data_IF_050641254787
#
_entry.id   IF_050641254787
#
_cell.length_a   1.000
_cell.length_b   1.000
_cell.length_c   1.000
_cell.angle_alpha   90.00
_cell.angle_beta   90.00
_cell.angle_gamma   90.00
#
_symmetry.space_group_name_H-M   'P 1'
#
loop_
_entity.id
_entity.type
_entity.pdbx_description
1 polymer ?
#
# COMPACT_ATOMS: atom_id res chain seq x y z
N UNK A 1 4.84 12.14 16.84
CA UNK A 1 4.82 11.93 15.24
C UNK A 1 3.45 11.62 15.16
N UNK A 2 2.82 12.91 15.10
CA UNK A 2 1.57 12.51 13.85
C UNK A 2 1.89 11.80 12.56
N UNK A 3 1.01 10.89 12.26
CA UNK A 3 1.81 9.96 11.90
C UNK A 3 2.02 10.14 9.75
N UNK A 4 1.66 11.31 9.58
CA UNK A 4 2.22 12.44 8.37
C UNK A 4 2.91 13.27 8.11
N UNK A 5 3.53 13.27 9.36
CA UNK A 5 4.67 14.07 9.20
C UNK A 5 6.08 13.83 10.24
N UNK A 6 6.96 14.48 9.31
CA UNK A 6 8.54 13.97 10.03
C UNK A 6 8.94 14.89 10.94
N UNK A 7 9.25 14.65 11.98
CA UNK A 7 9.31 15.28 13.15
C UNK A 7 11.11 15.34 13.64
N UNK A 8 11.39 16.71 13.45
CA UNK A 8 13.20 16.87 13.84
C UNK A 8 12.85 17.62 15.24
N UNK A 9 13.68 16.91 15.86
CA UNK A 9 14.16 17.54 17.37
C UNK A 9 15.74 18.24 17.32
N UNK A 10 15.34 19.82 17.70
CA UNK A 10 16.64 20.25 17.67
C UNK A 10 17.30 20.67 19.21
N UNK A 11 19.05 20.60 19.00
CA UNK A 11 19.38 20.66 20.37
C UNK A 11 19.34 21.78 20.91
N UNK A 12 19.02 22.08 22.06
CA UNK A 12 18.83 23.21 22.82
C UNK A 12 19.54 24.62 23.04
N UNK A 13 20.47 24.02 22.67
CA UNK A 13 22.16 25.46 22.26
C UNK A 13 22.53 25.98 20.66
N UNK A 14 21.53 25.46 20.24
CA UNK A 14 21.49 25.85 18.23
C UNK A 14 21.12 26.69 18.10
N UNK A 15 21.34 28.12 17.82
CA UNK A 15 20.76 29.33 17.28
C UNK A 15 20.21 28.91 15.86
N UNK A 16 19.49 28.21 15.51
CA UNK A 16 18.45 27.57 14.50
C UNK A 16 17.67 28.61 14.24
N UNK A 17 17.47 29.07 12.81
CA UNK A 17 16.50 29.98 12.80
C UNK A 17 15.64 29.07 11.51
N UNK A 18 16.20 28.66 10.66
CA UNK A 18 15.53 27.68 9.67
C UNK A 18 15.82 26.13 9.46
N UNK A 19 15.33 25.47 8.86
CA UNK A 19 15.62 24.13 8.79
C UNK A 19 14.75 24.02 7.14
N UNK A 20 15.82 23.56 6.59
CA UNK A 20 15.37 23.15 5.04
C UNK A 20 15.62 21.68 4.62
N UNK A 21 14.48 21.00 4.11
CA UNK A 21 14.61 20.25 4.03
C UNK A 21 14.61 20.06 2.20
N UNK A 22 15.90 19.42 1.98
CA UNK A 22 16.20 19.51 0.53
C UNK A 22 15.94 17.62 0.07
N UNK A 23 15.41 17.73 -1.04
CA UNK A 23 15.09 16.42 -2.05
C UNK A 23 16.27 15.45 -2.53
N UNK A 24 16.45 14.34 -2.53
CA UNK A 24 17.44 13.61 -3.52
C UNK A 24 17.64 14.51 -4.77
N UNK A 25 17.43 15.13 -5.33
CA UNK A 25 17.59 16.07 -6.54
C UNK A 25 18.42 17.08 -6.06
N UNK A 26 18.50 17.33 -5.13
CA UNK A 26 19.37 18.71 -4.40
C UNK A 26 17.83 20.08 -4.65
N UNK A 27 16.73 20.08 -4.89
CA UNK A 27 16.22 20.89 -4.54
C UNK A 27 15.27 20.96 -3.58
N UNK A 28 14.74 22.17 -2.99
CA UNK A 28 14.04 22.77 -2.02
C UNK A 28 13.09 22.14 -1.87
N UNK A 29 12.69 21.16 -1.05
CA UNK A 29 11.28 20.76 -0.81
C UNK A 29 10.24 21.24 0.30
N UNK A 30 10.95 21.85 0.79
CA UNK A 30 9.99 22.38 2.15
C UNK A 30 11.18 22.88 3.06
N UNK A 31 10.45 24.49 3.53
CA UNK A 31 11.33 25.26 5.20
C UNK A 31 10.15 25.16 6.10
N UNK A 32 10.98 25.22 7.23
CA UNK A 32 10.57 25.48 7.87
C UNK A 32 11.00 26.54 9.13
N UNK A 33 10.60 27.36 9.79
CA UNK A 33 11.13 28.54 10.51
C UNK A 33 10.88 28.33 11.84
N UNK A 34 11.56 28.35 12.80
CA UNK A 34 11.77 28.21 14.05
C UNK A 34 11.54 29.25 14.71
N UNK A 35 10.69 29.79 15.61
CA UNK A 35 10.38 30.92 16.52
C UNK A 35 11.25 30.68 17.56
N UNK A 36 11.88 31.94 18.39
CA UNK A 36 13.25 31.85 19.60
C UNK A 36 12.32 30.88 20.36
N UNK A 37 13.46 30.24 21.07
CA UNK A 37 13.18 28.89 21.95
C UNK A 37 12.13 27.86 21.25
N UNK A 38 12.37 27.54 20.16
CA UNK A 38 11.68 26.53 19.65
C UNK A 38 12.77 24.75 19.57
N UNK A 39 12.74 23.96 20.09
CA UNK A 39 13.54 22.48 20.06
C UNK A 39 12.71 21.37 19.31
N UNK A 40 11.36 21.74 18.58
CA UNK A 40 11.34 20.96 17.52
C UNK A 40 10.52 21.91 16.46
N UNK A 41 10.29 20.86 15.07
CA UNK A 41 9.52 21.05 14.76
C UNK A 41 9.40 20.15 13.18
N UNK A 42 7.99 19.76 12.38
CA UNK A 42 7.56 18.84 11.74
C UNK A 42 7.63 19.11 10.24
N UNK A 43 7.79 18.36 8.95
CA UNK A 43 7.09 18.41 7.65
C UNK A 43 6.42 17.52 7.29
N UNK A 44 5.58 17.76 7.10
CA UNK A 44 4.01 17.41 6.12
C UNK A 44 4.82 16.30 5.08
N UNK A 45 4.72 14.96 5.10
CA UNK A 45 5.32 14.22 4.04
C UNK A 45 4.47 13.49 3.15
N UNK A 46 3.12 13.26 4.05
CA UNK A 46 1.72 12.86 3.26
C UNK A 46 0.81 13.61 2.87
N UNK A 47 0.24 13.85 1.78
CA UNK A 47 -0.86 14.25 1.64
C UNK A 47 -0.71 15.64 0.80
N UNK A 48 0.45 16.17 0.43
CA UNK A 48 0.52 17.36 0.16
C UNK A 48 0.96 17.67 -1.48
N UNK A 49 1.48 16.42 -2.54
CA UNK A 49 1.58 16.79 -3.70
C UNK A 49 2.02 15.03 -3.78
N UNK A 50 1.94 15.00 -5.55
CA UNK A 50 2.65 13.59 -6.88
C UNK A 50 3.75 14.32 -7.02
N UNK A 51 4.16 15.10 -6.05
CA UNK A 51 5.91 15.10 -6.51
C UNK A 51 6.59 14.57 -5.12
N UNK A 52 5.87 14.08 -4.53
CA UNK A 52 7.13 13.40 -3.27
C UNK A 52 8.09 12.08 -4.20
N UNK A 53 9.27 12.55 -3.58
CA UNK A 53 10.26 11.69 -4.41
C UNK A 53 11.07 10.19 -3.38
N UNK A 54 10.93 9.53 -3.26
CA UNK A 54 11.18 8.71 -2.17
C UNK A 54 12.93 8.71 -2.29
N UNK A 55 14.18 8.42 -1.28
CA UNK A 55 14.96 8.80 -1.30
C UNK A 55 16.04 9.46 0.39
N UNK A 56 17.31 9.45 0.01
CA UNK A 56 17.57 10.14 0.86
C UNK A 56 17.41 11.97 0.24
N UNK A 57 16.70 12.39 1.64
CA UNK A 57 17.14 13.55 1.93
C UNK A 57 18.11 14.61 2.97
N UNK A 58 17.98 15.84 2.51
CA UNK A 58 18.83 16.74 3.46
C UNK A 58 18.07 17.67 4.07
N UNK A 59 18.52 17.39 5.52
CA UNK A 59 17.90 18.67 6.49
C UNK A 59 19.14 19.32 6.91
N UNK A 60 19.35 20.71 6.19
CA UNK A 60 20.26 21.88 6.22
C UNK A 60 19.37 23.05 7.67
N UNK A 61 20.12 22.79 8.75
CA UNK A 61 19.80 24.03 9.83
C UNK A 61 20.38 25.14 9.28
N UNK A 62 20.00 26.08 9.61
CA UNK A 62 20.60 27.70 8.98
C UNK A 62 20.10 28.52 10.17
N UNK A 63 20.96 29.60 10.16
CA UNK A 63 20.94 30.81 10.88
C UNK A 63 21.40 31.86 10.13
N UNK A 64 20.34 32.20 9.37
CA UNK A 64 20.12 33.71 8.33
C UNK A 64 20.23 33.05 7.26
N UNK A 65 21.37 33.65 6.58
CA UNK A 65 22.20 32.45 5.16
C UNK A 65 23.49 31.53 5.97
N UNK A 66 23.58 31.67 6.85
CA UNK A 66 24.68 30.53 7.38
C UNK A 66 24.59 29.59 7.98
N UNK A 67 24.74 28.36 6.61
CA UNK A 67 24.77 26.71 7.25
C UNK A 67 25.55 26.27 8.50
N UNK A 68 24.56 26.04 9.24
CA UNK A 68 24.81 25.37 10.56
C UNK A 68 25.22 23.77 10.38
N UNK A 69 24.30 23.03 10.04
CA UNK A 69 24.63 21.76 10.22
C UNK A 69 23.37 20.90 8.93
N UNK A 70 23.95 19.77 8.56
CA UNK A 70 23.55 19.20 7.79
C UNK A 70 23.20 17.73 8.21
N UNK A 71 22.23 17.09 8.04
CA UNK A 71 21.78 15.43 8.42
C UNK A 71 21.02 15.01 6.95
N UNK A 72 21.29 13.52 6.92
CA UNK A 72 20.87 13.46 5.96
C UNK A 72 19.19 12.31 6.78
N UNK A 73 18.41 12.27 6.16
CA UNK A 73 17.49 11.11 6.45
C UNK A 73 16.71 10.73 5.28
N UNK A 74 17.02 9.27 5.08
CA UNK A 74 15.99 8.34 4.83
C UNK A 74 14.49 8.42 4.37
N UNK A 75 14.02 8.16 3.35
CA UNK A 75 12.08 8.88 3.71
C UNK A 75 11.97 7.62 2.53
N UNK A 76 11.33 6.30 2.50
CA UNK A 76 11.15 5.60 1.78
C UNK A 76 9.63 4.81 2.46
N UNK A 77 8.93 4.70 1.70
CA UNK A 77 7.32 4.14 1.48
C UNK A 77 7.84 2.52 0.69
N UNK A 78 7.89 1.50 1.49
CA UNK A 78 8.19 0.12 0.62
C UNK A 78 7.11 -0.86 1.03
N UNK A 79 6.06 -0.65 0.14
CA UNK A 79 4.65 -1.31 0.21
C UNK A 79 5.16 -2.81 -0.36
N UNK A 80 4.74 -3.95 -0.21
CA UNK A 80 4.63 -5.46 0.15
C UNK A 80 2.99 -6.42 -0.04
N UNK A 81 2.53 -6.48 -0.70
CA UNK A 81 1.17 -7.37 -0.55
C UNK A 81 1.96 -8.45 -0.21
N UNK A 82 1.80 -8.86 1.07
CA UNK A 82 2.15 -10.29 1.55
C UNK A 82 1.34 -11.78 2.01
N UNK A 83 -0.02 -11.22 2.06
CA UNK A 83 -1.27 -12.22 1.69
C UNK A 83 -2.31 -11.38 1.13
N UNK A 84 -3.27 -12.49 0.21
CA UNK A 84 -4.44 -12.03 -0.08
C UNK A 84 -5.70 -13.28 0.36
N UNK A 85 -6.56 -13.02 1.57
CA UNK A 85 -7.40 -13.75 1.89
C UNK A 85 -8.56 -13.24 1.61
N UNK A 86 -9.56 -14.64 1.24
CA UNK A 86 -10.95 -14.47 0.91
C UNK A 86 -11.96 -14.48 1.96
N UNK A 87 -12.94 -14.15 2.32
CA UNK A 87 -13.45 -14.27 3.51
C UNK A 87 -14.37 -15.74 4.04
N UNK A 88 -14.69 -16.70 3.08
CA UNK A 88 -14.78 -17.80 3.07
C UNK A 88 -14.49 -18.74 3.51
N UNK A 89 -12.95 -18.62 3.10
CA UNK A 89 -11.71 -19.76 4.09
C UNK A 89 -11.32 -19.40 4.79
N UNK A 90 -11.43 -17.75 5.24
CA UNK A 90 -10.87 -17.11 6.59
C UNK A 90 -12.50 -16.62 7.82
N UNK A 91 -13.00 -17.54 8.17
CA UNK A 91 -14.29 -16.84 8.80
C UNK A 91 -14.24 -16.40 9.34
N UNK A 92 -12.91 -16.62 10.44
CA UNK A 92 -12.55 -16.25 12.16
C UNK A 92 -11.95 -14.87 11.56
N UNK A 93 -11.79 -13.96 10.85
CA UNK A 93 -11.17 -12.38 10.74
C UNK A 93 -12.58 -11.62 10.95
N UNK A 94 -11.93 -10.58 11.24
CA UNK A 94 -13.19 -9.33 11.49
C UNK A 94 -13.96 -8.43 10.69
N UNK A 95 -14.67 -9.45 9.98
CA UNK A 95 -15.43 -9.20 8.34
C UNK A 95 -16.50 -8.67 9.01
N UNK A 96 -17.45 -7.74 8.38
CA UNK A 96 -18.44 -6.92 8.05
C UNK A 96 -19.65 -8.06 7.84
N UNK A 97 -20.70 -8.77 8.62
CA UNK A 97 -21.17 -10.21 8.62
C UNK A 97 -22.59 -9.66 8.41
N UNK A 98 -22.67 -7.98 8.42
CA UNK A 98 -23.87 -7.57 8.71
C UNK A 98 -23.75 -7.32 6.78
N UNK A 99 -22.97 -7.15 6.55
CA UNK A 99 -23.40 -6.79 4.67
C UNK A 99 -23.84 -8.35 4.41
N UNK A 100 -24.60 -8.02 2.76
CA UNK A 100 -25.09 -8.97 2.13
C UNK A 100 -23.54 -10.07 1.68
N UNK A 101 -23.71 -10.79 1.67
CA UNK A 101 -22.40 -11.73 0.58
C UNK A 101 -20.67 -11.52 0.91
N UNK A 102 -21.16 -11.29 2.55
CA UNK A 102 -19.97 -11.03 3.29
C UNK A 102 -18.53 -12.11 3.11
N UNK A 103 -18.90 -13.20 2.89
CA UNK A 103 -18.26 -14.38 2.37
C UNK A 103 -17.13 -14.14 0.62
N UNK A 104 -17.88 -13.42 -0.06
CA UNK A 104 -17.28 -12.72 -1.34
C UNK A 104 -16.25 -12.10 -1.31
N UNK A 105 -16.02 -11.32 -0.13
CA UNK A 105 -15.11 -10.42 -0.23
C UNK A 105 -13.67 -11.03 0.15
N UNK A 106 -12.32 -10.05 0.07
CA UNK A 106 -11.20 -10.02 0.73
C UNK A 106 -10.63 -8.87 1.19
N UNK A 107 -9.72 -10.21 2.28
CA UNK A 107 -8.45 -8.91 2.50
C UNK A 107 -7.19 -8.59 1.99
N UNK A 108 -6.62 -7.74 2.17
CA UNK A 108 -5.21 -7.60 1.57
C UNK A 108 -4.43 -6.93 2.60
N UNK A 109 -3.35 -8.50 2.86
CA UNK A 109 -2.51 -7.99 4.40
C UNK A 109 -1.26 -7.16 3.27
N UNK A 110 -1.06 -5.79 3.70
CA UNK A 110 0.51 -4.74 3.11
C UNK A 110 1.11 -5.39 4.36
N UNK A 111 3.06 -4.92 4.15
CA UNK A 111 3.54 -4.63 4.52
C UNK A 111 4.28 -3.63 3.91
N UNK A 112 4.69 -2.68 5.03
CA UNK A 112 5.88 -1.34 4.32
C UNK A 112 6.80 -1.53 5.32
N UNK A 113 8.22 -1.80 4.51
CA UNK A 113 9.24 -2.06 5.29
C UNK A 113 9.85 -0.50 5.35
N UNK A 114 9.55 0.78 4.71
CA UNK A 114 10.13 2.00 4.81
C UNK A 114 9.94 2.34 5.70
N UNK A 115 10.30 4.12 6.00
CA UNK A 115 10.17 4.93 7.21
C UNK A 115 9.17 5.65 6.70
N UNK A 116 8.47 6.09 6.17
CA UNK A 116 7.45 6.40 5.93
C UNK A 116 5.81 6.08 5.53
N UNK A 117 4.69 6.33 6.24
CA UNK A 117 3.78 5.91 5.57
C UNK A 117 3.64 6.14 4.10
N UNK A 118 2.84 5.04 3.36
CA UNK A 118 1.93 5.72 2.01
C UNK A 118 0.53 5.85 2.71
N UNK A 119 0.10 5.94 1.28
CA UNK A 119 -1.94 5.96 1.03
C UNK A 119 -2.40 5.28 0.07
N UNK A 120 -2.86 4.01 0.33
CA UNK A 120 -3.62 3.28 -0.59
C UNK A 120 -4.85 3.71 -0.84
N UNK A 121 -5.35 4.44 -2.14
CA UNK A 121 -5.66 4.83 -3.14
C UNK A 121 -7.03 3.64 -3.55
N UNK A 122 -6.52 2.85 -4.30
CA UNK A 122 -6.87 2.02 -4.73
C UNK A 122 -6.65 0.30 -4.59
N UNK A 123 -6.82 -0.54 -4.60
CA UNK A 123 -7.40 -2.33 -5.05
C UNK A 123 -7.48 -2.20 -6.52
N UNK A 124 -6.73 -2.78 -7.39
CA UNK A 124 -7.29 -3.04 -8.41
C UNK A 124 -6.70 -4.44 -8.53
N UNK A 125 -7.76 -5.37 -9.22
CA UNK A 125 -8.66 -6.83 -8.81
C UNK A 125 -8.56 -7.80 -10.65
N UNK A 126 -7.30 -7.33 -10.53
CA UNK A 126 -7.06 -8.62 -12.21
C UNK A 126 -7.83 -9.85 -12.49
N UNK A 127 -8.73 -10.20 -13.25
CA UNK A 127 -8.68 -11.69 -12.81
C UNK A 127 -9.57 -12.14 -12.48
N UNK A 128 -9.97 -11.45 -11.33
CA UNK A 128 -10.93 -11.78 -10.27
C UNK A 128 -12.55 -12.42 -10.99
N UNK A 129 -13.18 -13.20 -9.90
CA UNK A 129 -14.29 -13.89 -10.64
C UNK A 129 -15.14 -12.57 -10.80
N UNK A 130 -15.50 -11.53 -9.34
CA UNK A 130 -16.67 -10.44 -10.25
C UNK A 130 -16.20 -9.68 -11.31
N UNK A 131 -14.60 -9.83 -11.47
CA UNK A 131 -14.20 -8.97 -12.91
C UNK A 131 -14.91 -9.39 -13.95
N UNK A 132 -14.34 -11.16 -14.26
CA UNK A 132 -14.63 -11.80 -15.08
C UNK A 132 -16.68 -12.12 -15.17
N UNK A 133 -17.19 -12.02 -14.10
CA UNK A 133 -18.38 -11.83 -14.42
C UNK A 133 -19.35 -10.22 -14.60
N UNK A 134 -18.69 -9.54 -14.38
CA UNK A 134 -18.63 -8.16 -15.41
C UNK A 134 -18.22 -7.71 -16.62
N UNK A 135 -17.82 -8.88 -16.99
CA UNK A 135 -16.50 -9.52 -18.36
C UNK A 135 -15.78 -7.96 -18.52
N UNK A 136 -15.34 -7.87 -17.64
CA UNK A 136 -14.42 -6.66 -17.17
C UNK A 136 -12.90 -7.50 -17.14
N UNK A 137 -11.44 -6.96 -17.49
CA UNK A 137 -10.52 -7.31 -17.27
C UNK A 137 -9.65 -7.60 -15.59
N UNK A 138 -10.63 -6.15 -14.94
CA UNK A 138 -10.10 -5.72 -13.88
C UNK A 138 -10.93 -4.99 -13.15
N UNK A 139 -11.19 -5.26 -11.82
CA UNK A 139 -12.54 -4.57 -11.04
C UNK A 139 -11.49 -3.68 -9.91
N UNK A 140 -12.29 -2.45 -9.46
CA UNK A 140 -11.15 -1.53 -8.93
C UNK A 140 -11.66 -1.04 -7.57
N UNK A 141 -11.39 -1.22 -6.58
CA UNK A 141 -12.80 -0.67 -5.52
C UNK A 141 -11.59 0.67 -4.81
N UNK A 142 -12.29 2.00 -4.86
CA UNK A 142 -11.34 2.55 -3.90
C UNK A 142 -11.52 2.78 -2.38
N UNK A 143 -10.18 3.42 -2.06
CA UNK A 143 -9.64 3.23 -0.51
C UNK A 143 -9.06 4.64 -0.26
N UNK A 144 -9.06 4.76 1.39
CA UNK A 144 -8.40 5.89 1.73
C UNK A 144 -7.72 5.59 3.11
N UNK A 145 -6.79 4.20 2.61
CA UNK A 145 -6.54 3.59 3.87
C UNK A 145 -4.62 4.05 3.87
N UNK A 146 -4.30 4.49 5.40
CA UNK A 146 -3.16 4.76 5.39
C UNK A 146 -2.43 3.37 5.72
N UNK A 147 -0.79 3.60 5.15
CA UNK A 147 -0.34 2.37 5.08
C UNK A 147 0.86 2.76 6.23
N UNK A 148 1.21 3.01 7.49
CA UNK A 148 2.00 3.32 8.17
C UNK A 148 3.40 1.67 8.12
N UNK A 149 4.77 2.51 8.46
CA UNK A 149 5.51 1.30 8.77
C UNK A 149 5.27 0.22 9.54
N UNK A 150 5.40 -1.38 8.75
CA UNK A 150 4.95 -2.42 9.78
C UNK A 150 3.41 -2.98 8.90
N UNK A 151 2.80 -4.04 9.43
CA UNK A 151 1.88 -4.59 8.73
C UNK A 151 0.23 -4.16 8.74
N UNK A 152 -0.19 -3.60 8.21
CA UNK A 152 -1.96 -3.41 7.48
C UNK A 152 -2.77 -4.26 6.84
N UNK A 153 -3.59 -4.24 7.48
CA UNK A 153 -4.66 -5.38 6.84
C UNK A 153 -5.76 -4.57 6.40
N UNK A 154 -5.80 -4.58 4.90
CA UNK A 154 -7.15 -3.87 4.27
C UNK A 154 -7.88 -4.82 3.51
N UNK A 155 -9.40 -4.40 4.43
CA UNK A 155 -10.40 -5.11 2.98
C UNK A 155 -11.08 -4.70 2.31
N UNK A 156 -11.66 -5.37 1.05
CA UNK A 156 -12.34 -4.95 0.00
C UNK A 156 -13.58 -4.02 0.50
N UNK A 157 -13.66 -3.12 -0.17
CA UNK A 157 -14.80 -2.71 -0.41
C UNK A 157 -16.11 -3.42 -1.23
N UNK A 158 -16.02 -4.56 -2.10
CA UNK A 158 -17.44 -4.83 -2.65
C UNK A 158 -16.21 -6.45 -2.42
N UNK A 159 -17.31 -7.16 -3.28
CA UNK A 159 -17.22 -8.58 -3.45
C UNK A 159 -15.98 -8.93 -4.78
N UNK A 160 -15.43 -9.43 -4.40
CA UNK A 160 -13.76 -10.18 -5.04
C UNK A 160 -14.42 -11.78 -5.60
N UNK A 161 -15.06 -12.59 -5.17
CA UNK A 161 -14.28 -13.98 -5.39
C UNK A 161 -16.35 -14.24 -5.68
N UNK A 162 -17.36 -13.16 -6.28
CA UNK A 162 -18.35 -13.08 -6.03
C UNK A 162 -18.71 -14.12 -8.17
N UNK A 163 -19.21 -14.76 -8.17
CA UNK A 163 -19.84 -15.73 -9.58
C UNK A 163 -20.62 -15.82 -10.06
N UNK A 164 -22.12 -15.08 -9.57
CA UNK A 164 -23.19 -15.04 -9.69
C UNK A 164 -23.42 -13.32 -8.90
N UNK A 165 -24.41 -12.79 -9.80
CA UNK A 165 -25.19 -11.65 -9.36
C UNK A 165 -27.29 -12.08 -10.04
N UNK A 166 -27.88 -10.90 -9.80
CA UNK A 166 -29.32 -11.09 -10.01
C UNK A 166 -29.33 -11.29 -11.93
N UNK A 167 -28.88 -11.24 -12.24
CA UNK A 167 -29.11 -10.76 -13.91
C UNK A 167 -27.96 -12.20 -14.42
N UNK A 168 -26.54 -12.74 -14.10
CA UNK A 168 -25.39 -13.40 -14.50
C UNK A 168 -25.19 -14.01 -13.75
N UNK A 169 -24.56 -15.46 -14.43
CA UNK A 169 -23.43 -16.39 -13.48
C UNK A 169 -22.37 -16.51 -14.76
N UNK A 170 -21.26 -16.96 -13.97
CA UNK A 170 -19.74 -17.56 -14.47
C UNK A 170 -20.46 -18.86 -14.91
N UNK A 171 -20.09 -19.56 -16.11
CA UNK A 171 -19.40 -20.97 -16.67
C UNK A 171 -18.39 -21.55 -16.09
N UNK A 172 -18.54 -22.07 -14.61
CA UNK A 172 -17.09 -22.53 -14.37
C UNK A 172 -16.84 -24.09 -14.81
N UNK A 173 -17.84 -24.40 -15.59
CA UNK A 173 -17.75 -25.77 -16.88
C UNK A 173 -16.47 -25.42 -17.31
N UNK A 174 -15.98 -23.86 -18.19
CA UNK A 174 -15.05 -23.99 -19.14
C UNK A 174 -13.90 -23.10 -18.47
N UNK A 175 -13.68 -22.36 -17.30
CA UNK A 175 -12.94 -22.22 -16.38
C UNK A 175 -12.24 -22.99 -15.42
N UNK A 176 -10.93 -23.34 -15.00
CA UNK A 176 -10.28 -24.04 -14.97
C UNK A 176 -9.46 -23.80 -13.43
N UNK A 177 -7.95 -23.25 -13.37
CA UNK A 177 -7.09 -22.84 -12.63
C UNK A 177 -6.84 -21.85 -12.95
N UNK A 178 -7.48 -20.35 -13.17
CA UNK A 178 -6.99 -18.97 -13.38
C UNK A 178 -6.36 -17.95 -12.44
N UNK A 179 -5.29 -17.22 -13.19
CA UNK A 179 -4.64 -16.43 -12.03
C UNK A 179 -5.49 -14.72 -11.46
N UNK A 180 -5.49 -14.84 -10.34
CA UNK A 180 -6.12 -13.47 -10.49
C UNK A 180 -4.86 -12.45 -9.30
N UNK A 181 -5.17 -11.31 -10.06
CA UNK A 181 -3.63 -10.66 -9.31
C UNK A 181 -4.22 -9.04 -8.70
N UNK A 182 -4.08 -8.90 -7.59
CA UNK A 182 -4.25 -7.89 -6.70
C UNK A 182 -3.58 -6.88 -7.02
N UNK A 183 -3.71 -5.49 -6.87
CA UNK A 183 -2.44 -4.12 -7.27
C UNK A 183 -3.09 -3.37 -6.19
N UNK A 184 -2.35 -2.95 -5.79
CA UNK A 184 -2.43 -1.47 -4.29
C UNK A 184 -1.96 -0.77 -5.06
N UNK A 185 -2.94 0.26 -5.21
CA UNK A 185 -2.49 1.68 -5.78
C UNK A 185 -1.89 3.05 -4.94
N UNK A 186 -0.59 3.04 -4.48
CA UNK A 186 -0.43 3.97 -3.27
C UNK A 186 0.08 5.18 -3.66
N UNK A 187 0.31 6.24 -2.92
CA UNK A 187 0.44 7.33 -3.24
C UNK A 187 1.93 7.62 -3.46
N UNK A 188 2.85 7.09 -2.22
CA UNK A 188 3.93 7.33 -2.63
C UNK A 188 4.58 5.59 -2.49
N UNK A 189 5.88 5.61 -2.98
CA UNK A 189 6.69 4.12 -3.62
C UNK A 189 5.59 3.51 -4.94
N UNK A 190 6.77 2.55 -5.14
CA UNK A 190 5.96 1.72 -6.19
C UNK A 190 4.53 0.76 -5.51
N UNK A 191 3.93 0.86 -6.62
CA UNK A 191 2.58 -0.32 -6.59
C UNK A 191 3.13 -1.57 -6.31
N UNK A 192 2.64 -2.06 -4.96
CA UNK A 192 2.67 -3.85 -4.57
C UNK A 192 1.24 -4.43 -5.58
N UNK A 193 2.23 -5.88 -6.26
CA UNK A 193 0.96 -6.90 -6.56
C UNK A 193 1.11 -8.33 -5.89
N UNK A 194 0.07 -9.00 -6.17
CA UNK A 194 0.03 -10.36 -5.68
C UNK A 194 -0.69 -11.21 -6.26
N UNK A 195 0.07 -12.18 -6.74
CA UNK A 195 -1.34 -13.09 -7.82
C UNK A 195 -1.21 -14.40 -7.37
N UNK A 196 -2.65 -15.04 -6.89
CA UNK A 196 -2.44 -15.99 -6.65
C UNK A 196 -3.80 -16.94 -7.72
N UNK A 197 -3.41 -18.38 -7.71
CA UNK A 197 -4.32 -19.33 -8.45
C UNK A 197 -5.96 -19.78 -8.38
N UNK A 198 -6.88 -19.27 -8.82
CA UNK A 198 -7.86 -19.35 -8.24
C UNK A 198 -8.62 -20.41 -9.05
N UNK A 199 -9.25 -21.74 -8.68
CA UNK A 199 -9.96 -23.19 -9.02
C UNK A 199 -10.74 -22.65 -8.93
N UNK A 200 -11.85 -22.98 -10.25
CA UNK A 200 -13.16 -22.63 -10.22
C UNK A 200 -13.51 -24.73 -10.44
N UNK A 201 -14.59 -24.80 -9.64
CA UNK A 201 -15.13 -26.80 -9.86
C UNK A 201 -16.60 -25.41 -10.20
N UNK A 202 -17.38 -27.00 -10.48
CA UNK A 202 -19.24 -26.83 -10.27
C UNK A 202 -19.69 -26.53 -11.41
N UNK A 203 -21.03 -26.47 -11.69
CA UNK A 203 -21.61 -26.23 -12.65
C UNK A 203 -22.45 -25.06 -12.93
N UNK A 204 -23.25 -24.98 -11.85
CA UNK A 204 -24.14 -23.68 -11.66
C UNK A 204 -23.70 -22.87 -10.44
N UNK A 205 -23.54 -23.07 -9.54
CA UNK A 205 -22.84 -22.10 -8.83
C UNK A 205 -21.36 -22.82 -8.23
N UNK A 206 -20.34 -21.79 -8.73
CA UNK A 206 -18.94 -22.13 -8.61
C UNK A 206 -18.21 -22.46 -7.45
N UNK A 207 -17.54 -23.62 -7.02
CA UNK A 207 -16.91 -23.78 -5.95
C UNK A 207 -15.57 -23.34 -6.23
N UNK A 208 -15.40 -22.40 -5.30
CA UNK A 208 -14.04 -21.42 -6.27
C UNK A 208 -12.98 -22.15 -4.45
N UNK A 209 -12.16 -22.50 -5.34
CA UNK A 209 -10.98 -22.47 -3.35
C UNK A 209 -9.64 -22.20 -4.48
N UNK A 210 -8.83 -21.07 -3.45
CA UNK A 210 -7.73 -20.51 -3.73
C UNK A 210 -6.27 -21.81 -3.65
N UNK A 211 -5.83 -22.16 -4.91
CA UNK A 211 -4.82 -22.77 -4.69
C UNK A 211 -3.57 -22.17 -4.08
N UNK A 212 -2.71 -22.59 -3.08
CA UNK A 212 -0.89 -22.36 -2.87
C UNK A 212 -0.24 -22.37 -4.15
N UNK A 213 -0.02 -20.72 -4.33
CA UNK A 213 1.16 -20.35 -5.40
C UNK A 213 2.06 -20.58 -4.88
N UNK A 214 3.06 -22.16 -4.59
CA UNK A 214 4.06 -22.34 -4.25
C UNK A 214 5.29 -21.60 -4.68
N UNK A 215 5.77 -20.72 -3.61
CA UNK A 215 6.82 -19.68 -3.83
C UNK A 215 7.93 -20.67 -4.55
N UNK A 216 7.73 -20.45 -6.17
CA UNK A 216 9.30 -20.27 -6.58
C UNK A 216 10.11 -19.04 -6.62
N UNK A 217 10.86 -19.27 -5.66
CA UNK A 217 11.88 -19.12 -5.32
C UNK A 217 12.89 -19.35 -6.47
N UNK A 218 13.39 -18.36 -7.31
CA UNK A 218 14.28 -18.49 -8.25
C UNK A 218 15.36 -18.30 -7.30
N UNK A 219 15.50 -19.22 -7.14
CA UNK A 219 17.57 -19.76 -6.94
C UNK A 219 18.17 -19.93 -7.61
N UNK A 220 18.14 -19.10 -8.53
CA UNK A 220 19.63 -19.16 -9.45
C UNK A 220 20.64 -19.49 -8.95
N UNK A 221 21.01 -20.75 -8.65
CA UNK A 221 22.51 -21.31 -8.44
C UNK A 221 23.09 -21.33 -9.95
N UNK A 222 23.99 -20.63 -9.37
CA UNK A 222 25.09 -20.53 -10.64
C UNK A 222 25.95 -21.80 -10.62
N UNK A 223 26.06 -22.12 -11.43
CA UNK A 223 27.57 -23.23 -11.68
C UNK A 223 27.35 -23.31 -13.67
N UNK A 224 28.04 -23.00 -14.45
CA UNK A 224 29.47 -23.28 -14.32
C UNK A 224 30.39 -22.08 -15.86
#
# INVERSE_FOLDING_TARGET
MEEDELEIEIADDASVEFINLVDPNGELYDQQRLESSEIRTSFEILGRSDDFVTGDYELVALSGDEQLETTTVTLEAECRITDVLWAAENPDMEWDTDLPHWDEYAAVVIENTGTIPSLLTELEWAGAPVARLQSKESQSYYHETRLPPGQTTVYSAGSVYATNDAVHSLDCNVLETEPMTVTAVVQVGPDPSYTQQIKYDGDQSCELSIEDSSDELIAGGGEN
#
